data_IF_100237524982
#
_entry.id   IF_100237524982
#
_cell.length_a   1.000
_cell.length_b   1.000
_cell.length_c   1.000
_cell.angle_alpha   90.00
_cell.angle_beta   90.00
_cell.angle_gamma   90.00
#
_symmetry.space_group_name_H-M   'P 1'
#
loop_
_entity.id
_entity.type
_entity.pdbx_description
1 polymer ?
#
# COMPACT_ATOMS: atom_id res chain seq x y z
N UNK A 1 10.54 16.77 -3.66
CA UNK A 1 9.82 15.41 -3.81
C UNK A 1 10.61 14.91 -5.08
N UNK A 2 10.95 13.58 -4.73
CA UNK A 2 12.09 12.58 -5.50
C UNK A 2 10.91 11.93 -6.09
N UNK A 3 10.81 12.02 -7.40
CA UNK A 3 9.90 11.14 -8.43
C UNK A 3 10.54 9.75 -8.42
N UNK A 4 10.09 8.55 -8.39
CA UNK A 4 10.37 7.86 -8.17
C UNK A 4 10.41 7.13 -10.07
N UNK A 5 11.62 7.06 -10.31
CA UNK A 5 10.86 6.81 -12.15
C UNK A 5 10.75 5.17 -12.27
N UNK A 6 10.72 4.67 -13.10
CA UNK A 6 10.30 2.90 -13.23
C UNK A 6 11.39 2.26 -13.34
N UNK A 7 12.62 2.71 -13.52
CA UNK A 7 13.97 2.46 -13.31
C UNK A 7 14.18 2.10 -11.43
N UNK A 8 13.68 3.01 -10.74
CA UNK A 8 13.64 2.85 -9.46
C UNK A 8 13.25 1.55 -9.07
N UNK A 9 11.70 1.52 -9.48
CA UNK A 9 10.64 0.74 -9.55
C UNK A 9 11.22 -1.11 -9.68
N UNK A 10 11.99 -0.87 -10.66
CA UNK A 10 13.00 -2.13 -10.83
C UNK A 10 14.14 -2.87 -9.87
N UNK A 11 14.57 -1.72 -9.23
CA UNK A 11 15.62 -1.88 -7.96
C UNK A 11 15.18 -2.46 -7.23
N UNK A 12 13.88 -2.24 -6.36
CA UNK A 12 13.17 -2.35 -5.48
C UNK A 12 12.46 -3.85 -5.59
N UNK A 13 11.91 -4.17 -6.94
CA UNK A 13 11.61 -5.61 -6.77
C UNK A 13 13.18 -6.32 -6.93
N UNK A 14 14.44 -6.25 -7.22
CA UNK A 14 15.65 -6.53 -7.45
C UNK A 14 16.61 -6.93 -6.18
N UNK A 15 16.48 -5.39 -5.29
CA UNK A 15 16.92 -5.72 -3.96
C UNK A 15 16.76 -6.68 -2.94
N UNK A 16 15.36 -7.77 -2.42
CA UNK A 16 14.86 -8.45 -2.22
C UNK A 16 15.26 -9.96 -2.82
N UNK A 17 16.62 -9.88 -3.24
CA UNK A 17 17.49 -11.27 -3.97
C UNK A 17 19.24 -11.46 -3.65
N UNK A 18 19.55 -10.41 -3.23
CA UNK A 18 20.90 -10.78 -2.61
C UNK A 18 21.07 -10.01 -1.10
N UNK A 19 21.03 -11.06 -0.07
CA UNK A 19 21.74 -11.02 1.15
C UNK A 19 22.20 -9.71 2.14
N UNK A 20 21.69 -8.94 1.57
CA UNK A 20 21.98 -7.25 2.76
C UNK A 20 20.82 -7.26 3.41
N UNK A 21 20.86 -6.82 4.77
CA UNK A 21 20.31 -6.48 6.06
C UNK A 21 19.01 -6.01 5.44
N UNK A 22 17.94 -6.43 5.63
CA UNK A 22 16.75 -6.06 5.53
C UNK A 22 15.83 -5.04 6.26
N UNK A 23 16.80 -3.77 5.54
CA UNK A 23 15.94 -2.50 5.95
C UNK A 23 14.66 -2.78 5.28
N UNK A 24 13.11 -2.25 6.10
CA UNK A 24 11.94 -1.83 5.72
C UNK A 24 12.20 -0.78 4.60
N UNK A 25 11.81 -0.90 3.34
CA UNK A 25 11.43 0.34 2.24
C UNK A 25 10.82 1.38 2.66
N UNK A 26 11.61 2.67 2.37
CA UNK A 26 11.34 3.54 3.16
C UNK A 26 10.67 4.82 1.90
N UNK A 27 9.16 5.04 1.63
CA UNK A 27 8.36 5.67 1.02
C UNK A 27 8.00 6.96 1.68
N UNK A 28 8.25 6.73 2.96
CA UNK A 28 7.75 8.44 3.74
C UNK A 28 7.85 9.54 2.68
N UNK A 29 6.61 10.16 2.72
CA UNK A 29 6.10 11.37 2.18
C UNK A 29 7.17 11.21 0.71
N UNK A 30 6.75 9.95 -0.34
CA UNK A 30 7.16 9.69 -1.29
C UNK A 30 5.96 10.38 -2.25
N UNK A 31 5.81 11.25 -3.61
CA UNK A 31 4.61 10.63 -4.46
C UNK A 31 5.10 9.80 -5.19
N UNK A 32 4.00 8.82 -5.16
CA UNK A 32 3.89 7.26 -6.04
C UNK A 32 2.82 7.46 -6.64
N UNK A 33 2.10 8.56 -6.82
CA UNK A 33 0.63 8.77 -7.62
C UNK A 33 0.57 8.32 -8.87
N UNK A 34 -0.48 7.24 -9.20
CA UNK A 34 -0.30 6.37 -10.45
C UNK A 34 0.94 5.43 -10.88
N UNK A 35 1.85 5.22 -9.74
CA UNK A 35 2.13 3.96 -9.80
C UNK A 35 1.79 2.83 -9.89
N UNK A 36 3.10 2.09 -10.90
CA UNK A 36 2.47 0.78 -11.50
C UNK A 36 3.31 -0.34 -9.85
N UNK A 37 2.66 -0.83 -9.14
CA UNK A 37 3.31 -1.60 -8.05
C UNK A 37 2.41 -2.85 -8.01
N UNK A 38 2.12 -3.15 -9.03
CA UNK A 38 1.12 -4.80 -9.36
C UNK A 38 2.11 -5.87 -8.68
N UNK A 39 1.66 -6.47 -7.95
CA UNK A 39 2.14 -7.74 -7.23
C UNK A 39 3.59 -7.10 -6.68
N UNK A 40 3.85 -6.28 -6.66
CA UNK A 40 5.00 -5.71 -5.46
C UNK A 40 5.09 -6.30 -3.88
N UNK A 41 6.27 -6.65 -4.02
CA UNK A 41 6.72 -7.06 -2.20
C UNK A 41 6.98 -5.66 -1.60
N UNK A 42 6.41 -5.09 -1.03
CA UNK A 42 6.22 -4.25 0.29
C UNK A 42 6.10 -4.34 1.70
N UNK A 43 6.36 -5.35 1.87
CA UNK A 43 6.15 -6.04 3.59
C UNK A 43 7.06 -4.89 4.33
N UNK A 44 6.29 -4.89 4.95
CA UNK A 44 7.24 -4.24 6.25
C UNK A 44 7.59 -2.60 5.74
N UNK A 45 6.92 -2.00 4.35
CA UNK A 45 7.24 -0.47 4.33
C UNK A 45 6.97 0.36 4.63
N UNK A 46 7.59 1.35 4.43
CA UNK A 46 7.09 2.98 5.61
C UNK A 46 6.21 3.53 4.26
N UNK A 47 5.19 3.94 4.44
CA UNK A 47 4.77 4.72 3.84
C UNK A 47 3.83 6.37 3.95
N UNK A 48 4.29 6.35 5.53
CA UNK A 48 3.84 7.37 6.30
C UNK A 48 3.70 8.49 5.40
N UNK A 49 2.84 9.69 5.65
CA UNK A 49 2.39 10.43 4.19
C UNK A 49 2.56 10.80 2.97
N UNK A 50 3.06 8.93 2.59
CA UNK A 50 3.50 8.74 1.11
C UNK A 50 1.61 9.19 -0.01
N UNK A 51 1.75 9.99 -1.15
CA UNK A 51 0.62 9.69 -2.22
C UNK A 51 0.64 8.37 -2.95
N UNK A 52 0.10 7.85 -2.85
CA UNK A 52 0.03 6.81 -3.82
C UNK A 52 -2.01 6.62 -4.41
N UNK A 53 -1.89 8.19 -4.56
CA UNK A 53 -3.41 8.42 -5.42
C UNK A 53 -3.62 7.68 -6.78
N UNK A 54 -4.19 6.94 -6.64
CA UNK A 54 -4.31 6.76 -8.41
C UNK A 54 -3.72 5.63 -8.96
N UNK A 55 -2.65 4.83 -7.76
CA UNK A 55 -1.87 3.94 -8.37
C UNK A 55 -2.49 2.19 -8.19
N UNK A 56 -1.97 1.92 -9.07
CA UNK A 56 -1.82 0.33 -9.23
C UNK A 56 -1.45 -0.79 -8.18
N UNK A 57 -2.24 -1.42 -6.92
CA UNK A 57 -1.38 -2.35 -6.48
C UNK A 57 -2.16 -2.90 -6.14
N UNK A 58 -2.61 -3.99 -6.94
CA UNK A 58 -3.28 -5.23 -7.35
C UNK A 58 -2.22 -6.03 -7.09
N UNK A 59 -3.19 -7.06 -6.08
CA UNK A 59 -2.32 -7.97 -5.29
C UNK A 59 -0.92 -8.13 -4.81
N UNK A 60 -0.46 -6.77 -4.59
CA UNK A 60 1.17 -5.92 -3.73
C UNK A 60 0.57 -7.03 -2.46
N UNK A 61 1.73 -7.23 -1.97
CA UNK A 61 2.19 -7.09 -0.41
C UNK A 61 2.56 -6.24 0.38
N UNK A 62 1.81 -6.13 1.19
CA UNK A 62 1.99 -4.57 1.82
C UNK A 62 1.54 -5.16 3.42
N UNK A 63 1.79 -6.52 3.35
CA UNK A 63 2.11 -7.25 5.21
C UNK A 63 2.68 -6.31 6.11
N UNK A 64 2.11 -5.94 6.68
CA UNK A 64 2.48 -5.25 8.27
C UNK A 64 3.09 -3.64 7.72
N UNK A 65 2.57 -3.27 6.93
CA UNK A 65 2.94 -1.68 6.20
C UNK A 65 2.22 -1.26 7.29
N UNK A 66 3.52 0.30 7.06
CA UNK A 66 2.88 1.37 8.04
C UNK A 66 2.74 2.52 6.79
N UNK A 67 0.75 2.59 7.38
CA UNK A 67 0.13 3.62 6.33
C UNK A 67 -0.56 5.00 6.29
N UNK A 68 0.48 5.41 8.24
CA UNK A 68 -0.25 6.75 8.85
C UNK A 68 -0.17 8.01 7.34
N UNK A 69 -1.22 8.11 7.63
CA UNK A 69 -1.50 9.87 6.80
C UNK A 69 -1.01 9.79 5.15
N UNK A 70 -0.93 7.86 4.99
CA UNK A 70 -1.08 7.94 3.35
C UNK A 70 -2.44 7.87 2.75
N UNK A 71 -2.16 8.30 1.37
CA UNK A 71 -3.38 8.69 0.21
C UNK A 71 -3.39 8.02 -0.98
N UNK A 72 -4.26 7.00 -0.62
CA UNK A 72 -5.00 5.47 -1.51
C UNK A 72 -5.92 6.03 -2.58
N UNK A 73 -6.59 7.44 -2.07
CA UNK A 73 -7.25 7.71 -3.05
C UNK A 73 -7.77 7.12 -4.73
N UNK A 74 -8.56 6.99 -5.29
CA UNK A 74 -8.34 5.68 -6.29
C UNK A 74 -7.87 5.11 -6.76
N UNK A 75 -7.05 4.79 -5.92
CA UNK A 75 -6.04 3.49 -6.41
C UNK A 75 -6.69 2.37 -6.33
N UNK A 76 -6.21 1.56 -7.01
CA UNK A 76 -6.54 -0.20 -7.26
C UNK A 76 -5.86 -1.08 -6.04
N UNK A 77 -6.48 -1.87 -5.35
CA UNK A 77 -5.33 -2.62 -4.03
C UNK A 77 -6.47 -3.66 -4.16
N UNK A 78 -6.70 -4.32 -5.49
CA UNK A 78 -7.33 -5.67 -5.55
C UNK A 78 -6.94 -6.81 -5.20
N UNK A 79 -7.09 -7.87 -3.93
CA UNK A 79 -6.81 -8.83 -3.59
C UNK A 79 -5.23 -8.05 -2.86
N UNK A 80 -4.94 -6.98 -2.60
CA UNK A 80 -3.44 -6.83 -1.69
C UNK A 80 -3.89 -7.29 -0.27
N UNK A 81 -2.73 -7.25 -0.20
CA UNK A 81 -2.58 -8.17 1.37
C UNK A 81 -1.50 -6.92 2.47
N UNK A 82 -3.27 -6.36 2.93
CA UNK A 82 -2.83 -5.12 4.39
C UNK A 82 -2.98 -5.92 5.75
N UNK A 83 -2.66 -7.26 5.68
CA UNK A 83 -2.89 -7.86 6.93
C UNK A 83 -1.91 -7.12 7.93
N UNK A 84 -2.14 -7.29 9.27
CA UNK A 84 -1.52 -6.60 10.09
C UNK A 84 -0.64 -5.08 9.32
N UNK A 85 -1.74 -4.63 8.59
CA UNK A 85 -0.92 -2.93 8.72
C UNK A 85 -1.17 -1.99 9.73
N UNK A 86 -0.65 -1.13 9.71
CA UNK A 86 -0.76 0.07 11.03
C UNK A 86 -1.28 1.23 9.80
N UNK A 87 -2.57 1.57 10.33
CA UNK A 87 -3.69 2.47 9.37
C UNK A 87 -3.94 3.33 9.63
N UNK A 88 -3.83 4.57 10.01
CA UNK A 88 -3.90 5.64 10.88
C UNK A 88 -4.38 6.78 9.84
N UNK A 89 -5.25 7.70 9.90
CA UNK A 89 -5.76 8.38 9.14
C UNK A 89 -5.41 8.41 7.42
N UNK A 90 -5.45 7.33 6.93
CA UNK A 90 -5.19 6.49 5.33
C UNK A 90 -6.45 7.03 4.77
N UNK A 91 -6.59 7.97 4.00
CA UNK A 91 -7.36 8.21 2.52
C UNK A 91 -7.76 6.86 1.70
N UNK A 92 -8.43 6.05 1.96
CA UNK A 92 -8.97 5.04 0.63
C UNK A 92 -10.10 5.41 -0.06
N UNK A 93 -10.44 6.64 -0.17
CA UNK A 93 -11.46 7.30 -0.69
C UNK A 93 -11.64 6.86 -2.33
N UNK A 94 -12.80 6.33 -2.91
CA UNK A 94 -12.68 5.59 -4.22
C UNK A 94 -12.02 4.44 -4.53
N UNK A 95 -10.80 4.27 -3.28
CA UNK A 95 -9.98 3.32 -3.93
C UNK A 95 -10.82 1.76 -4.32
N UNK A 96 -10.56 1.02 -5.09
CA UNK A 96 -10.78 -0.55 -4.94
C UNK A 96 -10.37 -1.28 -4.14
N UNK A 97 -11.01 -2.18 -3.30
CA UNK A 97 -10.78 -2.96 -1.97
C UNK A 97 -11.25 -4.38 -2.03
N UNK A 98 -11.54 -4.53 -3.66
CA UNK A 98 -11.96 -5.74 -3.31
C UNK A 98 -11.53 -7.15 -3.20
N UNK A 99 -12.12 -8.07 -2.33
CA UNK A 99 -10.70 -9.05 -2.25
C UNK A 99 -9.38 -8.72 -1.13
N UNK A 100 -9.49 -7.22 -1.17
CA UNK A 100 -8.28 -6.87 0.18
C UNK A 100 -7.75 -7.38 1.47
N UNK A 101 -7.27 -8.13 2.46
CA UNK A 101 -7.10 -8.52 2.98
C UNK A 101 -6.19 -7.47 4.44
N UNK A 102 -7.34 -7.38 5.06
CA UNK A 102 -7.00 -6.65 6.24
C UNK A 102 -7.22 -6.88 7.71
N UNK A 103 -6.74 -8.15 7.88
CA UNK A 103 -7.27 -9.51 8.97
C UNK A 103 -6.31 -8.62 10.02
N UNK A 104 -6.09 -8.49 10.83
CA UNK A 104 -5.21 -7.99 12.01
C UNK A 104 -4.72 -6.47 11.57
N UNK A 105 -4.78 -5.87 10.67
CA UNK A 105 -5.04 -4.33 10.72
C UNK A 105 -5.49 -3.52 11.43
N UNK A 106 -4.51 -2.88 12.52
CA UNK A 106 -4.92 -1.87 13.13
C UNK A 106 -5.70 -0.86 12.49
N UNK A 107 -6.67 -0.44 12.20
CA UNK A 107 -7.06 0.65 12.00
C UNK A 107 -7.73 1.58 12.54
N UNK A 108 -7.73 3.00 12.69
CA UNK A 108 -7.87 4.24 12.99
C UNK A 108 -8.18 5.05 11.95
N UNK A 109 -9.43 6.12 12.34
CA UNK A 109 -9.42 7.57 11.43
C UNK A 109 -9.38 7.40 10.08
N UNK A 110 -9.41 6.55 9.58
CA UNK A 110 -9.11 5.86 8.02
C UNK A 110 -10.49 6.14 7.04
N UNK A 111 -10.39 6.61 6.11
CA UNK A 111 -11.55 7.11 5.37
C UNK A 111 -11.93 6.20 4.26
N UNK A 112 -13.19 5.38 4.40
CA UNK A 112 -13.41 4.31 3.46
C UNK A 112 -14.23 4.87 2.72
N UNK A 113 -15.01 6.16 2.92
CA UNK A 113 -15.85 7.01 1.59
C UNK A 113 -15.54 6.31 -0.04
N UNK A 114 -16.97 6.14 -0.69
CA UNK A 114 -17.26 5.18 -1.90
C UNK A 114 -15.95 4.82 -2.08
N UNK A 115 -15.14 3.80 -0.95
CA UNK A 115 -14.44 2.65 -1.67
C UNK A 115 -15.17 1.60 -1.68
N UNK A 116 -14.66 0.60 -2.90
CA UNK A 116 -15.32 -1.16 -3.43
C UNK A 116 -15.08 -1.86 -2.39
N UNK A 117 -15.77 -2.75 -1.90
CA UNK A 117 -15.24 -3.89 -1.54
C UNK A 117 -16.72 -4.91 -1.73
N UNK A 118 -15.96 -5.95 -1.26
CA UNK A 118 -16.90 -7.22 -1.41
C UNK A 118 -16.98 -8.65 -0.34
N UNK A 119 -17.63 -8.91 -0.68
CA UNK A 119 -17.89 -10.83 0.42
C UNK A 119 -15.95 -11.38 0.50
N UNK A 120 -15.13 -10.84 -0.16
CA UNK A 120 -14.10 -11.61 -0.13
C UNK A 120 -12.58 -10.78 0.85
N UNK A 121 -13.39 -9.41 0.91
CA UNK A 121 -13.05 -8.06 2.04
C UNK A 121 -12.72 -8.91 2.97
N UNK A 122 -11.63 -8.90 3.57
CA UNK A 122 -11.37 -9.32 4.89
C UNK A 122 -11.05 -8.20 6.33
N UNK A 123 -11.33 -8.41 7.46
CA UNK A 123 -10.91 -7.21 8.24
C UNK A 123 -11.82 -6.02 8.48
N UNK A 124 -12.40 -5.41 7.85
CA UNK A 124 -12.74 -4.58 7.84
C UNK A 124 -14.57 -4.22 8.82
N UNK A 125 -15.02 -5.91 9.43
CA UNK A 125 -16.32 -5.83 9.68
C UNK A 125 -16.26 -6.46 11.01
#
# INVERSE_FOLDING_TARGET
MRYLSDRDLWMLIALSSVGEHFRPLNFQGADLSGAHLKHAFLQNANFTDANLSGADLEKANLYQAYLHDANFSGANLQGADLSNAYIRGTNFRGADLRGTNFSGALIKDADFTDAKIDIKTKGLY
#
